data_IF_543176103015
#
_entry.id   IF_543176103015
#
_cell.length_a   1.000
_cell.length_b   1.000
_cell.length_c   1.000
_cell.angle_alpha   90.00
_cell.angle_beta   90.00
_cell.angle_gamma   90.00
#
_symmetry.space_group_name_H-M   'P 1'
#
loop_
_entity.id
_entity.type
_entity.pdbx_description
1 polymer ?
#
# COMPACT_ATOMS: atom_id res chain seq x y z
N UNK A 1 -37.30 0.37 -6.95
CA UNK A 1 -36.49 -1.33 -6.52
C UNK A 1 -35.96 -1.26 -5.17
N UNK A 2 -36.98 -2.03 -4.34
CA UNK A 2 -36.15 -2.32 -2.78
C UNK A 2 -35.05 -3.05 -3.21
N UNK A 3 -33.60 -3.09 -3.14
CA UNK A 3 -32.16 -3.43 -2.89
C UNK A 3 -32.53 -4.33 -2.00
N UNK A 4 -32.81 -6.39 -2.11
CA UNK A 4 -32.45 -6.95 -1.43
C UNK A 4 -31.31 -7.21 -0.48
N UNK A 5 -31.44 -6.86 0.80
CA UNK A 5 -30.34 -7.27 1.63
C UNK A 5 -29.85 -8.37 2.03
N UNK A 6 -29.16 -9.00 1.28
CA UNK A 6 -27.98 -10.49 1.07
C UNK A 6 -27.96 -10.59 2.47
N UNK A 7 -27.66 -12.19 2.79
CA UNK A 7 -26.99 -12.34 4.08
C UNK A 7 -25.83 -12.65 3.92
N UNK A 8 -24.90 -11.85 3.06
CA UNK A 8 -23.51 -12.30 3.02
C UNK A 8 -22.78 -11.02 2.90
N UNK A 9 -21.56 -11.39 3.65
CA UNK A 9 -20.96 -9.75 3.90
C UNK A 9 -19.03 -10.39 3.38
N UNK A 10 -18.43 -9.45 3.18
CA UNK A 10 -17.01 -9.51 2.92
C UNK A 10 -16.44 -10.37 3.80
N UNK A 11 -16.78 -10.74 5.50
CA UNK A 11 -16.23 -11.75 6.32
C UNK A 11 -16.88 -13.32 5.89
N UNK A 12 -17.89 -13.21 5.21
CA UNK A 12 -18.24 -14.68 5.32
C UNK A 12 -18.38 -15.45 3.79
N UNK A 13 -17.44 -14.85 2.93
CA UNK A 13 -17.21 -15.24 1.56
C UNK A 13 -16.36 -16.40 1.32
N UNK A 14 -16.78 -17.33 0.99
CA UNK A 14 -15.72 -18.45 0.67
C UNK A 14 -14.50 -18.47 -0.02
N UNK A 15 -13.17 -19.02 -0.27
CA UNK A 15 -12.09 -18.71 -1.39
C UNK A 15 -12.47 -18.46 -2.59
N UNK A 16 -13.34 -19.24 -3.00
CA UNK A 16 -13.95 -18.84 -4.60
C UNK A 16 -14.60 -18.08 -4.38
N UNK A 17 -15.77 -17.54 -3.20
CA UNK A 17 -15.93 -15.81 -4.07
C UNK A 17 -15.26 -14.54 -3.60
N UNK A 18 -14.28 -15.12 -2.94
CA UNK A 18 -13.41 -14.05 -2.44
C UNK A 18 -12.49 -13.58 -3.95
N UNK A 19 -12.27 -15.04 -4.21
CA UNK A 19 -11.65 -14.35 -6.07
C UNK A 19 -12.74 -13.89 -6.65
N UNK A 20 -13.47 -14.22 -7.15
CA UNK A 20 -14.70 -13.41 -7.35
C UNK A 20 -14.67 -11.90 -7.60
N UNK A 21 -15.44 -11.45 -6.23
CA UNK A 21 -15.24 -10.49 -5.56
C UNK A 21 -14.36 -9.53 -5.66
N UNK A 22 -12.78 -10.19 -5.28
CA UNK A 22 -12.01 -9.27 -5.55
C UNK A 22 -11.43 -8.98 -7.09
N UNK A 23 -11.73 -9.45 -7.76
CA UNK A 23 -11.48 -9.20 -9.24
C UNK A 23 -12.69 -8.44 -9.88
N UNK A 24 -13.94 -7.82 -9.67
CA UNK A 24 -14.84 -6.99 -9.17
C UNK A 24 -14.54 -5.97 -8.97
N UNK A 25 -13.97 -6.00 -7.35
CA UNK A 25 -13.78 -4.89 -6.55
C UNK A 25 -11.89 -4.20 -7.10
N UNK A 26 -11.63 -5.32 -7.87
CA UNK A 26 -10.08 -4.76 -8.70
C UNK A 26 -10.39 -3.69 -9.90
N UNK A 27 -11.77 -3.93 -10.35
CA UNK A 27 -12.40 -3.79 -12.01
C UNK A 27 -13.03 -1.84 -11.26
N UNK A 28 -13.41 -1.94 -10.65
CA UNK A 28 -13.82 -0.88 -9.84
C UNK A 28 -12.70 0.30 -9.44
N UNK A 29 -11.87 -0.71 -8.43
CA UNK A 29 -11.04 0.41 -8.14
C UNK A 29 -9.82 0.93 -9.81
N UNK A 30 -10.09 0.32 -10.72
CA UNK A 30 -9.31 0.75 -11.85
C UNK A 30 -10.55 1.48 -12.36
N UNK A 31 -11.31 1.18 -12.71
CA UNK A 31 -12.21 2.76 -13.45
C UNK A 31 -12.25 4.13 -12.68
N UNK A 32 -12.58 3.55 -11.45
CA UNK A 32 -12.51 5.15 -10.30
C UNK A 32 -10.81 5.57 -10.54
N UNK A 33 -9.98 4.84 -10.73
CA UNK A 33 -8.56 5.08 -11.04
C UNK A 33 -8.63 6.03 -12.79
N UNK A 34 -9.27 5.82 -13.69
CA UNK A 34 -9.14 6.55 -15.10
C UNK A 34 -10.61 7.19 -15.06
N UNK A 35 -11.28 7.07 -14.38
CA UNK A 35 -12.40 8.28 -14.10
C UNK A 35 -11.64 9.61 -13.57
N UNK A 36 -10.56 9.19 -12.53
CA UNK A 36 -10.01 10.26 -11.73
C UNK A 36 -9.04 11.27 -12.92
N UNK A 37 -7.96 10.15 -13.58
CA UNK A 37 -7.32 10.65 -14.87
C UNK A 37 -8.32 11.75 -15.92
N UNK A 38 -8.93 10.96 -16.09
CA UNK A 38 -10.14 11.78 -17.45
C UNK A 38 -10.80 13.10 -16.88
N UNK A 39 -11.33 13.14 -15.27
CA UNK A 39 -11.50 14.18 -14.21
C UNK A 39 -10.05 15.45 -14.95
N UNK A 40 -8.75 15.10 -14.74
CA UNK A 40 -8.07 15.93 -14.29
C UNK A 40 -7.33 16.24 -15.98
N UNK A 41 -7.85 15.86 -17.01
CA UNK A 41 -7.46 16.34 -17.71
C UNK A 41 -8.76 17.57 -18.11
N UNK A 42 -9.62 17.77 -17.19
CA UNK A 42 -10.79 18.36 -17.70
C UNK A 42 -10.53 20.10 -16.34
N UNK A 43 -9.38 20.12 -15.84
CA UNK A 43 -8.66 20.79 -14.76
C UNK A 43 -9.95 20.32 -13.31
N UNK A 44 -10.69 19.13 -13.21
CA UNK A 44 -10.90 18.81 -12.22
C UNK A 44 -10.33 18.44 -10.94
N UNK A 45 -9.24 18.96 -10.68
CA UNK A 45 -8.22 18.59 -9.82
C UNK A 45 -8.90 17.81 -8.31
N UNK A 46 -9.90 18.39 -7.79
CA UNK A 46 -9.68 18.13 -6.67
C UNK A 46 -10.71 16.87 -6.44
N UNK A 47 -11.87 16.44 -7.48
CA UNK A 47 -12.38 15.28 -7.74
C UNK A 47 -11.49 14.18 -8.01
N UNK A 48 -10.62 14.59 -9.10
CA UNK A 48 -9.75 13.78 -9.52
C UNK A 48 -8.90 12.85 -8.78
N UNK A 49 -8.27 13.82 -7.28
CA UNK A 49 -7.57 13.52 -6.11
C UNK A 49 -8.60 12.50 -5.63
N UNK A 50 -9.85 12.73 -5.00
CA UNK A 50 -10.63 12.11 -4.02
C UNK A 50 -10.50 10.81 -4.99
N UNK A 51 -11.33 10.62 -6.54
CA UNK A 51 -11.27 9.12 -6.92
C UNK A 51 -9.70 8.73 -6.94
N UNK A 52 -8.79 9.04 -7.09
CA UNK A 52 -7.21 8.29 -7.17
C UNK A 52 -7.17 7.53 -5.83
N UNK A 53 -8.09 8.46 -4.33
CA UNK A 53 -7.56 8.12 -3.25
C UNK A 53 -8.40 6.80 -3.33
N UNK A 54 -9.78 6.86 -3.56
CA UNK A 54 -10.83 6.24 -3.60
C UNK A 54 -10.92 4.89 -4.24
N UNK A 55 -10.12 5.03 -5.39
CA UNK A 55 -9.18 3.63 -6.24
C UNK A 55 -8.25 2.51 -5.04
N UNK A 56 -7.45 3.94 -4.57
CA UNK A 56 -6.54 2.90 -3.66
C UNK A 56 -6.84 2.13 -2.65
N UNK A 57 -8.03 2.84 -1.82
CA UNK A 57 -9.07 2.26 -1.06
C UNK A 57 -9.59 0.97 -1.37
N UNK A 58 -10.49 0.92 -2.23
CA UNK A 58 -10.61 -0.18 -3.31
C UNK A 58 -10.19 -1.63 -3.76
N UNK A 59 -8.73 -1.17 -3.87
CA UNK A 59 -7.38 -1.94 -4.33
C UNK A 59 -6.98 -2.14 -2.88
N UNK A 60 -7.49 -1.86 -1.51
CA UNK A 60 -6.75 -2.47 -0.15
C UNK A 60 -7.89 -3.63 -0.10
N UNK A 61 -9.16 -3.67 -0.25
CA UNK A 61 -9.74 -4.30 0.08
C UNK A 61 -10.11 -5.56 -0.71
N UNK A 62 -9.72 -5.57 -2.18
CA UNK A 62 -9.36 -6.54 -3.18
C UNK A 62 -8.43 -7.24 -3.00
N UNK A 63 -7.17 -6.76 -2.72
CA UNK A 63 -5.98 -7.50 -1.84
C UNK A 63 -6.26 -8.53 -0.70
N UNK A 64 -6.45 -8.22 -0.08
CA UNK A 64 -7.15 -8.83 1.11
C UNK A 64 -7.93 -10.08 0.44
N UNK A 65 -9.15 -9.70 0.01
CA UNK A 65 -10.01 -10.72 -0.43
C UNK A 65 -9.17 -11.82 -1.63
N UNK A 66 -8.75 -11.01 -2.59
CA UNK A 66 -7.83 -12.00 -3.25
C UNK A 66 -6.87 -13.06 -2.80
N UNK A 67 -5.94 -12.26 -1.93
CA UNK A 67 -4.79 -13.59 -0.49
C UNK A 67 -5.78 -14.06 -0.08
N UNK A 68 -7.03 -13.83 0.76
CA UNK A 68 -7.55 -15.00 1.64
C UNK A 68 -8.15 -16.79 0.18
N UNK A 69 -8.68 -15.74 -0.73
CA UNK A 69 -9.11 -16.42 -2.24
C UNK A 69 -7.99 -17.42 -2.21
N UNK A 70 -6.49 -17.01 -1.99
CA UNK A 70 -5.18 -18.02 -2.21
C UNK A 70 -4.59 -18.45 -0.91
N UNK A 71 -6.10 -18.57 0.05
CA UNK A 71 -5.47 -19.48 1.23
C UNK A 71 -4.58 -18.57 2.64
N UNK A 72 -4.49 -17.55 2.37
CA UNK A 72 -4.12 -16.90 3.33
C UNK A 72 -4.99 -16.85 4.62
N UNK A 73 -6.30 -16.76 4.69
CA UNK A 73 -7.15 -16.64 5.67
C UNK A 73 -7.01 -15.48 6.85
N UNK A 74 -7.03 -14.50 6.07
CA UNK A 74 -6.81 -13.32 7.22
C UNK A 74 -7.93 -12.92 7.87
N UNK A 75 -9.34 -13.10 6.84
CA UNK A 75 -10.40 -12.34 7.17
C UNK A 75 -11.21 -13.19 8.66
N UNK A 76 -10.62 -14.73 8.65
CA UNK A 76 -11.12 -15.59 9.69
C UNK A 76 -9.75 -15.35 10.68
N UNK A 77 -8.73 -15.27 10.35
CA UNK A 77 -7.73 -15.23 11.43
C UNK A 77 -7.05 -14.54 12.51
N UNK A 78 -7.35 -13.06 11.59
CA UNK A 78 -6.50 -11.70 12.07
C UNK A 78 -7.51 -11.14 12.83
N UNK A 79 -7.47 -10.65 14.19
CA UNK A 79 -8.46 -10.25 14.72
C UNK A 79 -8.83 -8.32 14.55
N UNK A 80 -9.97 -7.87 14.36
CA UNK A 80 -10.07 -6.63 13.77
C UNK A 80 -10.14 -6.18 12.61
N UNK A 81 -9.88 -7.17 11.70
CA UNK A 81 -9.49 -7.16 10.23
C UNK A 81 -10.77 -6.39 9.31
N UNK A 82 -12.05 -6.87 9.90
CA UNK A 82 -13.56 -6.47 9.97
C UNK A 82 -13.25 -5.06 9.55
N UNK A 83 -12.81 -4.12 10.45
CA UNK A 83 -12.42 -2.94 10.21
C UNK A 83 -11.69 -2.62 9.32
N UNK A 84 -10.98 -2.51 8.40
CA UNK A 84 -10.10 -2.51 6.85
C UNK A 84 -11.50 -2.68 6.12
N UNK A 85 -12.51 -3.47 6.08
CA UNK A 85 -13.88 -2.95 4.59
C UNK A 85 -14.80 -2.14 5.45
N UNK A 86 -15.13 -1.82 6.62
CA UNK A 86 -15.50 -0.41 6.97
C UNK A 86 -15.03 0.80 7.30
N UNK A 87 -13.85 0.84 7.58
CA UNK A 87 -13.10 2.10 8.26
C UNK A 87 -12.21 2.29 7.12
N UNK A 88 -12.32 3.28 6.32
CA UNK A 88 -11.80 4.17 5.24
C UNK A 88 -10.28 4.25 5.34
N UNK A 89 -9.96 4.58 6.76
CA UNK A 89 -8.70 5.25 7.65
C UNK A 89 -8.20 3.81 7.67
N UNK A 90 -8.73 3.09 7.82
CA UNK A 90 -7.38 1.71 8.19
C UNK A 90 -6.90 1.23 6.93
N UNK A 91 -7.40 1.70 5.76
CA UNK A 91 -6.22 1.15 4.56
C UNK A 91 -5.41 1.91 4.29
N UNK A 92 -5.39 3.38 5.03
CA UNK A 92 -3.90 3.77 4.63
C UNK A 92 -2.84 3.59 5.01
N UNK A 93 -2.82 2.78 6.33
CA UNK A 93 -1.72 2.13 6.64
C UNK A 93 -1.29 0.65 5.75
N UNK A 94 -2.18 0.08 5.12
CA UNK A 94 -2.31 -0.85 4.29
C UNK A 94 -1.22 -0.78 2.89
N UNK A 95 -2.18 0.92 2.80
CA UNK A 95 -1.24 1.60 1.14
C UNK A 95 0.04 1.84 1.74
N UNK A 96 0.11 2.64 3.05
CA UNK A 96 1.56 2.88 2.90
C UNK A 96 2.88 1.73 2.92
N UNK A 97 2.11 0.51 3.35
CA UNK A 97 3.31 -0.61 3.30
C UNK A 97 3.70 -1.27 2.00
N UNK A 98 2.38 -0.92 0.84
CA UNK A 98 2.47 -0.77 -0.31
C UNK A 98 3.60 -0.12 -1.28
N UNK A 99 3.14 1.39 -0.67
CA UNK A 99 4.34 2.50 -1.40
C UNK A 99 5.08 1.93 -0.85
N UNK A 100 5.70 1.63 0.77
CA UNK A 100 7.18 1.35 0.97
C UNK A 100 7.79 0.34 0.06
N UNK A 101 6.90 -0.47 -0.63
CA UNK A 101 7.60 -1.75 -1.22
C UNK A 101 7.65 -1.23 -2.60
N UNK A 102 6.97 -0.28 -3.41
CA UNK A 102 7.16 0.41 -4.62
C UNK A 102 8.20 1.90 -4.32
N UNK A 103 8.62 2.00 -3.24
CA UNK A 103 9.95 2.79 -2.49
C UNK A 103 11.45 2.16 -3.59
N UNK A 104 11.58 1.12 -2.47
CA UNK A 104 12.53 0.23 -2.82
C UNK A 104 12.54 -0.71 -3.74
N UNK A 105 11.03 -1.42 -4.53
CA UNK A 105 11.11 -2.49 -4.97
C UNK A 105 11.95 -1.64 -6.27
N UNK A 106 11.90 -0.57 -6.74
CA UNK A 106 12.25 0.08 -8.18
C UNK A 106 13.95 -0.08 -8.17
N UNK A 107 14.26 0.57 -7.23
CA UNK A 107 15.50 0.03 -6.90
C UNK A 107 16.52 -1.51 -6.63
N UNK A 108 15.63 -1.98 -6.12
CA UNK A 108 15.79 -3.61 -6.24
C UNK A 108 15.95 -4.55 -7.39
N UNK A 109 14.94 -4.09 -8.56
CA UNK A 109 14.77 -4.48 -9.55
C UNK A 109 16.09 -4.46 -10.67
N UNK A 110 16.52 -2.97 -10.45
CA UNK A 110 17.53 -1.93 -10.99
C UNK A 110 19.24 -2.92 -10.36
N UNK A 111 19.15 -3.54 -9.53
CA UNK A 111 20.26 -4.24 -8.70
C UNK A 111 20.42 -5.18 -9.61
N UNK A 112 19.12 -5.66 -8.90
CA UNK A 112 19.25 -7.67 -9.93
C UNK A 112 19.57 -7.20 -11.30
N UNK A 113 18.85 -6.35 -12.00
CA UNK A 113 19.13 -6.26 -13.50
C UNK A 113 20.52 -5.70 -13.38
N UNK A 114 21.54 -5.29 -12.59
CA UNK A 114 22.55 -5.06 -12.91
C UNK A 114 23.97 -6.20 -12.27
N UNK A 115 23.27 -6.81 -11.33
CA UNK A 115 23.84 -8.26 -11.10
C UNK A 115 23.86 -9.07 -11.92
N UNK A 116 22.81 -9.55 -13.02
CA UNK A 116 22.70 -10.27 -13.66
C UNK A 116 23.54 -10.04 -15.44
N UNK A 117 23.22 -8.76 -15.43
CA UNK A 117 23.99 -8.15 -16.71
C UNK A 117 25.51 -7.66 -16.62
N UNK A 118 26.44 -7.10 -15.46
CA UNK A 118 27.48 -7.20 -15.10
C UNK A 118 28.34 -7.77 -13.86
N UNK A 119 27.96 -9.11 -13.41
CA UNK A 119 27.98 -9.65 -12.51
C UNK A 119 29.70 -9.36 -12.18
N UNK A 120 31.19 -8.96 -12.85
CA UNK A 120 32.47 -8.92 -12.23
C UNK A 120 32.18 -7.65 -11.74
N UNK A 121 31.31 -6.56 -12.00
CA UNK A 121 31.43 -4.96 -11.83
C UNK A 121 31.35 -4.86 -10.34
N UNK A 122 30.02 -5.70 -10.00
CA UNK A 122 29.39 -5.80 -8.62
C UNK A 122 30.16 -6.53 -7.45
N UNK A 123 31.50 -7.63 -8.32
CA UNK A 123 32.53 -8.37 -7.27
C UNK A 123 33.65 -7.15 -7.16
N UNK A 124 33.83 -6.53 -7.86
CA UNK A 124 34.77 -5.09 -7.93
C UNK A 124 33.78 -4.26 -6.71
N UNK A 125 33.03 -4.09 -6.59
CA UNK A 125 33.02 -3.03 -5.64
C UNK A 125 32.62 -3.72 -4.38
N UNK A 126 31.89 -5.28 -4.05
CA UNK A 126 31.89 -5.52 -2.91
C UNK A 126 33.49 -5.94 -2.50
N UNK A 127 34.54 -5.21 -3.02
CA UNK A 127 35.82 -5.24 -2.49
C UNK A 127 36.62 -4.32 -1.32
N UNK A 128 35.50 -3.04 -1.55
CA UNK A 128 35.90 -2.04 -0.72
C UNK A 128 35.18 -1.72 0.04
N UNK A 129 34.86 -2.25 1.41
CA UNK A 129 33.80 -2.37 2.56
C UNK A 129 33.47 -0.58 3.09
N UNK A 130 34.26 -0.77 3.27
CA UNK A 130 33.93 1.35 3.70
C UNK A 130 33.14 1.97 2.77
N UNK A 131 33.84 2.48 1.74
CA UNK A 131 33.25 2.28 0.52
C UNK A 131 31.61 2.31 0.15
N UNK A 132 31.32 1.21 0.34
CA UNK A 132 29.97 0.44 0.25
C UNK A 132 29.09 1.12 1.83
N UNK A 133 29.09 0.92 3.04
CA UNK A 133 28.64 1.01 4.06
C UNK A 133 28.56 2.64 4.26
N UNK A 134 29.19 3.52 3.36
CA UNK A 134 29.05 4.82 3.43
C UNK A 134 28.11 4.95 2.08
N UNK A 135 28.16 4.72 1.22
CA UNK A 135 27.06 4.61 0.10
C UNK A 135 25.36 4.29 1.00
N UNK A 136 25.72 3.19 1.18
CA UNK A 136 24.45 2.09 2.01
C UNK A 136 23.67 3.44 2.67
N UNK A 137 24.51 4.11 3.73
CA UNK A 137 24.07 4.77 4.46
C UNK A 137 23.31 5.50 3.73
N UNK A 138 23.60 6.74 2.88
CA UNK A 138 23.55 7.35 2.19
C UNK A 138 22.30 7.64 1.69
N UNK A 139 21.96 6.22 0.86
CA UNK A 139 21.24 5.79 0.00
C UNK A 139 19.50 5.57 0.99
N UNK A 140 20.16 4.59 2.08
CA UNK A 140 19.04 4.47 3.31
C UNK A 140 18.83 5.67 3.94
N UNK A 141 19.32 6.68 4.36
CA UNK A 141 18.71 7.70 4.68
C UNK A 141 17.85 8.46 3.93
N UNK A 142 18.42 8.62 2.15
CA UNK A 142 17.63 9.10 1.32
C UNK A 142 16.30 8.10 1.47
N UNK A 143 16.07 6.95 1.45
CA UNK A 143 14.73 6.38 1.62
C UNK A 143 14.01 6.01 2.98
N UNK A 144 14.76 6.66 3.94
CA UNK A 144 14.12 6.54 5.12
C UNK A 144 13.19 8.26 5.26
N UNK A 145 13.61 9.32 4.44
CA UNK A 145 13.14 10.69 4.21
C UNK A 145 12.11 10.45 3.57
N UNK A 146 12.34 9.82 2.05
CA UNK A 146 11.36 9.28 1.23
C UNK A 146 9.97 8.94 1.91
N UNK A 147 9.99 7.58 2.88
CA UNK A 147 9.46 7.05 3.96
C UNK A 147 8.45 7.49 4.87
N UNK A 148 9.16 8.38 5.72
CA UNK A 148 9.03 9.58 6.20
C UNK A 148 7.75 10.88 5.85
N UNK A 149 8.06 11.13 4.68
CA UNK A 149 7.28 12.07 3.33
C UNK A 149 6.26 11.20 3.37
N UNK A 150 5.82 9.82 2.47
CA UNK A 150 4.47 8.84 2.39
C UNK A 150 3.86 8.48 3.96
N UNK A 151 4.45 8.39 5.09
CA UNK A 151 3.71 8.69 6.68
C UNK A 151 3.08 9.72 6.62
N UNK A 152 3.87 10.62 6.73
CA UNK A 152 3.19 12.47 6.58
C UNK A 152 1.65 12.53 5.30
N UNK A 153 1.69 12.13 4.34
CA UNK A 153 0.91 11.94 3.27
C UNK A 153 -0.46 11.17 4.06
N UNK A 154 0.09 10.13 4.11
CA UNK A 154 -1.37 9.12 4.51
C UNK A 154 -1.70 9.69 5.87
N UNK A 155 -0.96 10.27 6.37
CA UNK A 155 -1.46 10.53 7.51
C UNK A 155 -2.48 11.32 7.52
N UNK A 156 -2.71 12.08 6.21
CA UNK A 156 -3.49 13.43 6.26
C UNK A 156 -4.25 13.45 4.84
N UNK A 157 -4.35 11.87 3.85
CA UNK A 157 -4.93 11.54 2.97
C UNK A 157 -6.42 11.72 2.59
N UNK A 158 -7.01 11.37 4.15
CA UNK A 158 -8.32 11.62 4.71
C UNK A 158 -9.03 12.75 4.11
N UNK A 159 -8.08 13.90 4.70
CA UNK A 159 -8.97 15.27 4.45
C UNK A 159 -8.69 15.71 3.15
N UNK A 160 -7.44 15.29 2.27
CA UNK A 160 -7.41 15.59 1.05
C UNK A 160 -8.94 14.46 -0.20
N UNK A 161 -8.41 13.47 1.07
CA UNK A 161 -10.31 12.76 0.14
C UNK A 161 -11.79 13.49 0.30
N UNK A 162 -11.55 13.84 1.40
CA UNK A 162 -13.10 14.90 1.84
C UNK A 162 -12.77 16.07 1.19
N UNK A 163 -12.17 17.39 1.12
CA UNK A 163 -11.69 18.24 0.01
C UNK A 163 -12.08 18.10 -1.15
N UNK A 164 -11.54 17.03 -2.06
CA UNK A 164 -11.43 16.67 -3.21
C UNK A 164 -12.90 16.72 -3.90
N UNK A 165 -13.70 16.37 -2.54
CA UNK A 165 -15.52 16.26 -3.10
C UNK A 165 -16.33 17.41 -2.49
N UNK A 166 -15.64 17.65 -1.37
CA UNK A 166 -16.99 18.53 -0.49
C UNK A 166 -16.68 19.89 0.06
N UNK A 167 -18.02 20.67 -0.18
CA UNK A 167 -17.27 21.87 0.59
C UNK A 167 -17.53 21.94 1.73
N UNK A 168 -16.07 22.61 3.04
CA UNK A 168 -16.30 22.42 4.28
C UNK A 168 -15.98 23.51 4.58
N UNK A 169 -16.08 24.24 5.97
CA UNK A 169 -15.70 25.77 6.93
C UNK A 169 -15.16 25.30 8.06
N UNK A 170 -14.00 25.19 8.01
CA UNK A 170 -13.51 25.33 8.88
C UNK A 170 -12.91 26.35 9.31
N UNK A 171 -13.22 27.95 10.01
CA UNK A 171 -12.98 29.25 9.89
C UNK A 171 -12.51 29.70 8.56
N UNK A 172 -12.05 28.59 7.20
CA UNK A 172 -11.82 29.53 6.26
C UNK A 172 -12.94 28.37 4.97
N UNK A 173 -13.44 28.87 4.32
CA UNK A 173 -13.82 27.98 3.16
C UNK A 173 -12.94 26.79 2.57
N UNK A 174 -13.41 25.49 2.28
CA UNK A 174 -12.66 25.01 1.95
C UNK A 174 -13.24 24.36 0.47
N UNK A 175 -12.94 24.01 -0.79
CA UNK A 175 -13.60 23.37 -1.82
C UNK A 175 -12.39 23.14 -2.41
N UNK A 176 -13.44 21.49 -3.18
CA UNK A 176 -12.63 21.10 -4.69
C UNK A 176 -11.78 21.52 -5.64
N UNK A 177 -11.86 22.98 -5.61
CA UNK A 177 -11.63 24.29 -6.37
C UNK A 177 -10.11 24.87 -5.55
N UNK A 178 -9.63 24.49 -4.79
CA UNK A 178 -8.60 24.74 -3.94
C UNK A 178 -7.90 23.85 -3.93
N UNK A 179 -7.97 22.52 -4.56
CA UNK A 179 -6.67 21.71 -5.25
C UNK A 179 -6.11 21.64 -6.16
N UNK A 180 -5.19 22.10 -6.60
CA UNK A 180 -4.24 22.56 -7.53
C UNK A 180 -3.67 21.22 -8.28
N UNK A 181 -3.38 21.88 -9.57
CA UNK A 181 -2.59 20.11 -10.20
C UNK A 181 -1.11 20.09 -9.67
N UNK A 182 -0.71 20.40 -8.92
CA UNK A 182 0.18 19.84 -8.37
C UNK A 182 -0.39 18.91 -7.25
N UNK A 183 -1.16 19.14 -6.46
CA UNK A 183 -1.53 18.35 -5.31
C UNK A 183 -2.50 17.10 -5.87
N UNK A 184 -3.11 17.32 -7.24
CA UNK A 184 -3.49 16.06 -7.98
C UNK A 184 -2.39 15.11 -8.75
N UNK A 185 -0.95 15.79 -8.64
CA UNK A 185 -0.36 14.89 -9.86
C UNK A 185 1.12 14.05 -8.29
N UNK A 186 0.90 14.77 -7.29
CA UNK A 186 1.55 14.22 -5.91
C UNK A 186 0.52 13.06 -5.87
N UNK A 187 -0.59 12.99 -5.43
CA UNK A 187 -1.95 12.25 -5.34
C UNK A 187 -1.61 10.76 -6.83
N UNK A 188 -1.30 11.38 -7.80
CA UNK A 188 -1.56 10.21 -8.96
C UNK A 188 -0.14 9.57 -8.86
N UNK A 189 1.17 10.33 -8.54
CA UNK A 189 2.78 9.65 -8.66
C UNK A 189 2.67 8.56 -7.43
N UNK A 190 1.97 8.69 -6.30
CA UNK A 190 1.83 7.61 -5.40
C UNK A 190 0.73 6.49 -5.42
N UNK A 191 -0.85 6.76 -6.14
CA UNK A 191 -1.47 5.88 -6.18
C UNK A 191 -0.74 5.05 -7.85
N UNK A 192 -0.49 5.64 -8.22
CA UNK A 192 -0.17 4.92 -9.98
C UNK A 192 1.05 3.63 -9.58
N UNK A 193 2.12 4.27 -8.66
CA UNK A 193 2.84 3.52 -8.13
C UNK A 193 2.79 1.62 -7.37
N UNK A 194 1.73 2.55 -6.43
CA UNK A 194 0.70 1.45 -6.07
C UNK A 194 0.07 0.69 -6.66
N UNK A 195 -0.73 0.76 -7.63
CA UNK A 195 -1.58 0.54 -8.65
C UNK A 195 -0.54 -0.38 -9.42
N UNK A 196 0.91 -0.13 -10.15
CA UNK A 196 1.61 -0.85 -10.88
C UNK A 196 2.09 -2.02 -10.17
N UNK A 197 2.48 -1.79 -8.93
CA UNK A 197 3.02 -2.72 -7.60
C UNK A 197 1.89 -3.84 -7.73
N UNK A 198 0.79 -3.85 -7.30
CA UNK A 198 -0.22 -4.41 -7.28
C UNK A 198 -0.94 -5.27 -8.48
N UNK A 199 -0.62 -5.15 -9.93
CA UNK A 199 -0.73 -5.68 -11.22
C UNK A 199 0.80 -6.51 -11.27
N UNK A 200 1.66 -6.10 -11.02
CA UNK A 200 2.96 -6.98 -11.25
C UNK A 200 2.80 -8.24 -10.08
N UNK A 201 1.93 -7.74 -8.23
CA UNK A 201 2.03 -8.79 -7.56
C UNK A 201 1.06 -9.97 -7.65
N UNK A 202 -0.10 -9.38 -8.09
CA UNK A 202 -1.25 -10.40 -7.96
C UNK A 202 -0.76 -11.83 -8.95
N UNK A 203 -0.15 -11.81 -9.94
CA UNK A 203 -0.04 -13.08 -10.96
C UNK A 203 0.98 -13.80 -9.98
N UNK A 204 1.79 -13.55 -8.90
CA UNK A 204 2.67 -13.95 -8.34
C UNK A 204 2.06 -15.69 -7.65
N UNK A 205 0.43 -15.02 -7.27
CA UNK A 205 -0.36 -15.96 -6.28
C UNK A 205 -1.37 -16.84 -7.07
N UNK A 206 -1.50 -16.27 -8.44
CA UNK A 206 -2.51 -17.15 -9.59
C UNK A 206 -2.24 -18.41 -9.32
N UNK A 207 -2.69 -19.75 -8.87
CA UNK A 207 -2.35 -21.43 -8.95
C UNK A 207 -2.40 -21.72 -9.86
N UNK A 208 -2.75 -21.18 -10.71
CA UNK A 208 -3.05 -20.94 -12.95
C UNK A 208 -2.18 -20.82 -13.44
N UNK A 209 -1.06 -19.97 -12.89
CA UNK A 209 0.21 -19.63 -13.55
C UNK A 209 1.27 -20.60 -13.46
N UNK A 210 1.27 -21.52 -14.55
CA UNK A 210 1.84 -23.06 -14.54
C UNK A 210 2.86 -22.05 -15.16
N UNK A 211 3.70 -21.25 -15.45
CA UNK A 211 4.61 -20.34 -15.95
C UNK A 211 5.28 -20.15 -14.55
N UNK A 212 5.02 -19.99 -13.72
CA UNK A 212 5.58 -19.08 -12.31
C UNK A 212 6.30 -19.93 -12.02
N UNK A 213 7.63 -19.40 -11.60
CA UNK A 213 9.07 -20.05 -10.74
C UNK A 213 8.25 -20.75 -9.57
N UNK A 214 8.31 -22.56 -9.87
CA UNK A 214 8.03 -23.14 -8.75
C UNK A 214 9.50 -22.85 -7.14
N UNK A 215 9.80 -22.02 -7.10
CA UNK A 215 10.70 -21.75 -5.89
C UNK A 215 10.28 -20.79 -5.69
N UNK A 216 9.78 -19.79 -6.20
CA UNK A 216 8.67 -18.65 -5.50
C UNK A 216 7.56 -18.90 -4.86
N UNK A 217 7.32 -20.28 -5.69
CA UNK A 217 5.57 -20.54 -5.27
C UNK A 217 5.82 -21.07 -3.95
N UNK A 218 7.14 -22.26 -3.48
CA UNK A 218 7.43 -22.70 -2.25
C UNK A 218 7.64 -21.58 -1.01
N UNK A 219 8.01 -20.51 -1.52
CA UNK A 219 8.56 -19.61 -0.57
C UNK A 219 7.19 -18.42 0.15
N UNK A 220 6.15 -18.79 -1.16
CA UNK A 220 4.88 -18.25 -0.44
C UNK A 220 3.88 -18.83 0.23
N UNK A 221 4.63 -20.40 -0.05
CA UNK A 221 3.18 -21.32 0.70
C UNK A 221 3.91 -21.61 2.03
N UNK A 222 5.25 -21.21 2.14
CA UNK A 222 6.39 -21.28 3.09
C UNK A 222 5.68 -20.20 4.37
N UNK A 223 5.90 -18.75 3.62
CA UNK A 223 5.48 -17.40 4.12
C UNK A 223 3.89 -17.11 4.49
N UNK A 224 3.16 -18.17 3.72
CA UNK A 224 1.46 -18.17 4.70
C UNK A 224 1.66 -19.15 5.83
N UNK A 225 2.53 -20.37 5.44
CA UNK A 225 2.26 -21.00 6.73
C UNK A 225 3.06 -20.53 7.91
N UNK A 226 4.25 -19.83 8.07
CA UNK A 226 4.76 -19.03 8.84
C UNK A 226 3.77 -17.60 9.42
N UNK A 227 2.81 -16.99 8.52
CA UNK A 227 2.20 -15.85 9.22
C UNK A 227 0.38 -16.81 9.97
N UNK A 228 0.53 -17.98 9.31
CA UNK A 228 -0.59 -19.20 10.51
C UNK A 228 -0.12 -19.55 11.57
N UNK A 229 1.13 -19.88 11.40
CA UNK A 229 1.93 -20.91 12.56
C UNK A 229 2.58 -20.01 13.60
N UNK A 230 3.04 -18.85 12.80
CA UNK A 230 4.01 -18.37 13.83
C UNK A 230 3.76 -16.66 15.11
N UNK A 231 2.57 -17.03 14.89
CA UNK A 231 1.72 -16.21 15.69
C UNK A 231 1.85 -14.79 14.88
N UNK A 232 2.09 -14.59 13.75
CA UNK A 232 2.13 -13.50 12.58
C UNK A 232 1.02 -12.82 12.89
N UNK A 233 -0.52 -13.55 12.58
CA UNK A 233 -1.69 -13.21 12.79
C UNK A 233 -2.13 -12.58 13.83
N UNK A 234 -1.64 -13.69 14.74
CA UNK A 234 -1.42 -11.89 16.11
C UNK A 234 -1.16 -11.15 15.71
N UNK A 235 0.07 -10.66 15.54
CA UNK A 235 0.81 -9.35 15.23
C UNK A 235 0.12 -8.40 14.49
N UNK A 236 -0.34 -8.72 13.57
CA UNK A 236 -1.22 -8.07 12.61
C UNK A 236 -2.29 -7.96 13.27
N UNK A 237 -2.83 -8.44 13.89
CA UNK A 237 -4.28 -8.42 14.86
C UNK A 237 -4.09 -6.95 15.95
N UNK A 238 -2.83 -7.34 16.54
CA UNK A 238 -2.33 -5.81 17.75
C UNK A 238 -2.35 -4.94 17.26
N UNK A 239 -1.58 -4.94 16.13
CA UNK A 239 -1.36 -3.74 15.07
C UNK A 239 -2.30 -3.17 15.13
N UNK A 240 -3.68 -4.10 14.03
CA UNK A 240 -4.83 -3.28 13.64
C UNK A 240 -5.97 -2.72 15.18
N UNK A 241 -5.53 -3.44 15.92
CA UNK A 241 -6.57 -3.18 17.29
C UNK A 241 -5.78 -1.25 18.00
N UNK A 242 -4.49 -1.44 17.49
CA UNK A 242 -3.86 -0.13 17.80
C UNK A 242 -4.27 0.89 16.80
N UNK A 243 -4.69 0.71 15.60
CA UNK A 243 -4.93 1.29 14.48
C UNK A 243 -6.08 1.73 14.94
N UNK A 244 -6.97 0.73 15.26
CA UNK A 244 -8.59 0.91 16.02
C UNK A 244 -8.67 2.17 17.12
N UNK A 245 -7.43 2.32 17.93
CA UNK A 245 -7.66 2.94 19.28
C UNK A 245 -8.05 4.63 18.79
N UNK A 246 -9.19 4.98 18.47
CA UNK A 246 -9.19 6.69 18.04
C UNK A 246 -8.10 8.02 18.91
N UNK A 247 -7.42 6.86 20.24
CA UNK A 247 -6.57 7.92 21.19
C UNK A 247 -5.11 7.91 20.29
N UNK A 248 -5.27 7.17 19.72
CA UNK A 248 -3.33 6.71 19.30
C UNK A 248 -3.75 7.11 17.72
N UNK A 249 -2.76 7.97 16.66
CA UNK A 249 -2.76 7.69 15.54
C UNK A 249 -1.39 6.94 15.05
N UNK A 250 -1.47 5.95 14.84
CA UNK A 250 -0.17 4.98 14.21
C UNK A 250 1.01 5.49 13.59
N UNK A 251 0.17 6.15 12.49
CA UNK A 251 0.70 6.91 12.13
C UNK A 251 2.34 7.77 12.40
N UNK A 252 1.42 8.67 13.43
CA UNK A 252 2.40 9.47 14.34
C UNK A 252 3.47 8.40 14.94
N UNK A 253 3.30 7.23 15.55
CA UNK A 253 4.03 6.58 16.27
C UNK A 253 5.18 5.82 15.88
N UNK A 254 4.54 5.29 14.27
CA UNK A 254 5.45 4.95 13.21
C UNK A 254 6.27 6.26 13.04
N UNK A 255 5.85 7.42 12.28
CA UNK A 255 6.48 8.80 12.10
C UNK A 255 7.79 8.52 12.89
N UNK A 256 7.90 8.82 14.94
CA UNK A 256 8.45 8.90 15.45
C UNK A 256 9.52 7.97 15.66
N UNK A 257 8.97 6.72 15.47
CA UNK A 257 10.42 5.58 15.34
C UNK A 257 11.43 5.44 14.12
N UNK A 258 10.53 6.27 12.88
CA UNK A 258 11.18 6.39 11.31
C UNK A 258 11.95 7.29 11.84
N UNK A 259 11.72 8.67 12.54
CA UNK A 259 12.39 9.55 12.68
C UNK A 259 13.84 9.89 13.59
N UNK A 260 13.62 8.85 14.34
CA UNK A 260 14.95 8.21 15.57
C UNK A 260 15.47 7.00 14.75
N UNK A 261 15.45 6.28 13.91
CA UNK A 261 16.18 5.88 12.92
C UNK A 261 16.84 6.77 12.08
N UNK A 262 16.34 7.71 11.65
CA UNK A 262 16.76 8.95 11.18
C UNK A 262 18.30 9.62 11.72
N UNK A 263 17.29 10.05 12.40
CA UNK A 263 18.54 10.79 13.59
C UNK A 263 19.96 9.84 13.91
N UNK A 264 19.56 8.51 14.59
CA UNK A 264 20.70 7.55 14.90
C UNK A 264 21.82 7.31 13.63
N UNK A 265 21.19 7.35 12.12
CA UNK A 265 21.99 7.01 11.03
C UNK A 265 22.44 8.08 10.49
N UNK A 266 22.23 9.59 10.88
CA UNK A 266 22.78 10.92 10.80
C UNK A 266 23.64 11.55 11.53
N UNK A 267 23.44 10.62 13.20
CA UNK A 267 24.84 11.22 14.43
C UNK A 267 25.79 10.31 13.95
N UNK A 268 25.66 9.42 13.12
CA UNK A 268 26.73 8.29 12.39
C UNK A 268 27.37 8.45 11.84
N UNK A 269 27.65 10.24 11.27
CA UNK A 269 28.57 10.61 10.28
C UNK A 269 29.35 11.76 10.18
#
# INVERSE_FOLDING_TARGET
>A
MVREKGNKSFMNLSKKECLKVAKETFRNADSMYNDGVHLAKNDSFGRATSLLILSMEENMKALILYLDGNGFEFRSRVKGIKSLFNNHKLRYPLALVLSGFNIFGKDIKEIITKIKTNPTEIQAYMRSKNKWESLAKVYLLKKIKQFISEILWFSNAEYLRQEGMYVDYDIVMKTPLDINKQDYQDVYYRINGMREFIVDFLPIFDERNEEGDLELKAHLIKLQKELISEKGYERIGELLSKFNNKKLNPLEALLENVQELETDLTEDF
#
